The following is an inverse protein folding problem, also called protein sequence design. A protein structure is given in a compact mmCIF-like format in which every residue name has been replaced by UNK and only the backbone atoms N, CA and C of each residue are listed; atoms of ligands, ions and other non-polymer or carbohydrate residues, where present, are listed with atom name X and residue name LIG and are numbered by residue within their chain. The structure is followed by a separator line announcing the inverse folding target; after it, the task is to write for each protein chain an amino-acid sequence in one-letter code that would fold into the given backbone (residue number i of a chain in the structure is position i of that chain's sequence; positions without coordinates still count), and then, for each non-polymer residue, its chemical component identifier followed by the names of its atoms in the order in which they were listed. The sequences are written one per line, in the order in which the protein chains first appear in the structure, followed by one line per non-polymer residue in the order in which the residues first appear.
data_IF_888792707254
#
_entry.id   IF_888792707254
#
_cell.length_a   1.000
_cell.length_b   1.000
_cell.length_c   1.000
_cell.angle_alpha   90.00
_cell.angle_beta   90.00
_cell.angle_gamma   90.00
#
_symmetry.space_group_name_H-M   'P 1'
#
loop_
_entity.id
_entity.type
_entity.pdbx_description
1 polymer ?
#
# COMPACT_ATOMS: atom_id res chain seq x y z
N UNK A 1 -4.31 17.60 2.81
CA UNK A 1 -4.30 16.43 3.78
C UNK A 1 -2.69 16.26 4.45
N UNK A 2 -1.84 16.29 3.91
CA UNK A 2 -0.81 16.48 4.51
C UNK A 2 -0.27 17.05 5.80
N UNK A 3 -0.34 18.24 5.80
CA UNK A 3 -0.08 19.21 7.01
C UNK A 3 -1.10 18.57 8.22
N UNK A 4 -2.56 18.29 8.21
CA UNK A 4 -3.17 17.91 9.36
C UNK A 4 -2.49 16.60 9.87
N UNK A 5 -2.34 15.63 9.42
CA UNK A 5 -1.59 14.13 10.00
C UNK A 5 -0.50 14.51 10.40
N UNK A 6 0.47 15.18 10.09
CA UNK A 6 1.28 15.24 11.09
C UNK A 6 1.69 16.33 12.21
N UNK A 7 0.43 16.99 12.62
CA UNK A 7 0.22 17.99 13.41
C UNK A 7 -0.11 16.98 14.92
N UNK A 8 -0.70 15.90 14.67
CA UNK A 8 -1.37 15.12 15.30
C UNK A 8 -0.31 14.01 15.59
N UNK A 9 0.86 13.47 15.51
CA UNK A 9 2.12 12.58 15.84
C UNK A 9 3.32 13.74 15.81
N UNK A 10 3.35 14.22 17.55
CA UNK A 10 4.68 15.02 17.50
C UNK A 10 6.06 14.36 17.67
N UNK A 11 5.99 12.84 17.63
CA UNK A 11 7.33 11.73 17.59
C UNK A 11 7.11 10.69 16.65
N UNK A 12 7.03 11.51 15.39
CA UNK A 12 7.12 10.59 13.93
C UNK A 12 8.81 10.91 14.23
N UNK A 13 9.40 9.37 13.44
CA UNK A 13 11.27 9.52 13.42
C UNK A 13 11.32 9.66 11.61
N UNK A 14 12.14 10.38 11.86
CA UNK A 14 12.69 10.78 9.97
C UNK A 14 12.20 9.49 9.09
N UNK A 15 12.32 8.23 9.30
CA UNK A 15 12.06 7.48 8.23
C UNK A 15 10.44 7.23 8.26
N UNK A 16 9.91 7.10 9.43
CA UNK A 16 8.28 6.90 9.50
C UNK A 16 7.44 8.40 8.96
N UNK A 17 7.92 9.34 8.81
CA UNK A 17 7.69 10.42 8.04
C UNK A 17 8.25 10.65 6.52
N UNK A 18 9.05 9.77 6.08
CA UNK A 18 9.08 9.54 4.88
C UNK A 18 8.59 8.32 4.41
N UNK A 19 8.71 7.51 5.20
CA UNK A 19 7.30 6.17 4.31
C UNK A 19 6.13 6.71 4.40
N UNK A 20 5.53 7.44 5.48
CA UNK A 20 3.77 8.52 6.15
C UNK A 20 3.96 9.17 4.39
N UNK A 21 5.03 10.03 3.93
CA UNK A 21 4.83 10.73 2.51
C UNK A 21 4.54 9.75 1.32
N UNK A 22 5.61 8.71 1.37
CA UNK A 22 5.66 7.76 -0.05
C UNK A 22 3.88 7.03 0.46
N UNK A 23 3.12 6.80 1.24
CA UNK A 23 2.09 6.56 1.44
C UNK A 23 0.97 7.08 0.94
N UNK A 24 1.24 8.56 1.42
CA UNK A 24 0.21 9.71 0.77
C UNK A 24 -0.01 9.46 -0.35
N UNK A 25 1.55 9.44 -0.92
CA UNK A 25 1.47 9.53 -2.82
C UNK A 25 0.94 8.51 -3.39
N UNK A 26 1.10 7.08 -2.71
CA UNK A 26 0.75 6.29 -3.17
C UNK A 26 -1.09 6.30 -3.19
N UNK A 27 -1.57 7.15 -2.04
CA UNK A 27 -3.22 7.11 -2.15
C UNK A 27 -3.51 7.79 -3.02
N UNK A 28 -2.46 9.51 -3.59
CA UNK A 28 -3.25 9.79 -4.30
C UNK A 28 -2.90 9.45 -6.02
N UNK A 29 -1.91 9.12 -6.31
CA UNK A 29 -1.66 8.11 -7.32
C UNK A 29 -3.26 7.01 -7.53
N UNK A 30 -3.32 6.10 -6.58
CA UNK A 30 -4.99 5.26 -6.56
C UNK A 30 -5.71 5.97 -7.11
N UNK A 31 -6.48 7.38 -6.34
CA UNK A 31 -7.13 7.81 -6.92
C UNK A 31 -6.89 8.58 -8.22
N UNK A 32 -5.97 8.51 -8.85
CA UNK A 32 -6.01 9.28 -10.36
C UNK A 32 -6.13 7.89 -11.23
N UNK A 33 -5.57 6.84 -11.04
CA UNK A 33 -5.73 5.43 -11.76
C UNK A 33 -7.11 5.29 -11.44
N UNK A 34 -8.03 5.02 -10.34
CA UNK A 34 -9.09 4.78 -9.93
C UNK A 34 -10.08 5.72 -10.80
N UNK A 35 -10.20 6.94 -10.31
CA UNK A 35 -10.83 7.98 -11.24
C UNK A 35 -10.84 7.53 -12.97
N UNK A 36 -9.27 7.14 -13.85
CA UNK A 36 -9.24 6.91 -15.15
C UNK A 36 -10.19 5.23 -15.00
N UNK A 37 -9.78 4.50 -14.26
CA UNK A 37 -10.84 3.11 -14.65
C UNK A 37 -12.44 3.69 -14.68
N UNK A 38 -12.45 3.74 -13.58
CA UNK A 38 -14.42 4.67 -13.93
C UNK A 38 -14.65 5.15 -14.86
N UNK A 39 -13.43 5.82 -15.63
CA UNK A 39 -14.60 6.73 -16.53
C UNK A 39 -14.40 6.10 -17.55
N UNK A 40 -13.29 5.15 -18.21
CA UNK A 40 -12.78 4.32 -19.18
C UNK A 40 -13.62 2.85 -19.19
N UNK A 41 -13.86 2.21 -18.04
CA UNK A 41 -14.03 0.88 -17.60
C UNK A 41 -13.04 0.32 -17.61
N UNK A 42 -13.65 -1.44 -17.02
CA UNK A 42 -12.49 -2.24 -16.37
C UNK A 42 -11.83 -3.13 -17.78
N UNK A 43 -12.81 -3.32 -19.14
CA UNK A 43 -12.28 -3.76 -20.45
C UNK A 43 -12.51 -2.91 -21.05
N UNK A 44 -11.33 -2.44 -22.09
CA UNK A 44 -11.16 -1.50 -23.02
C UNK A 44 -10.92 -2.40 -24.67
N UNK A 45 -11.38 -1.41 -25.60
CA UNK A 45 -11.11 -2.02 -27.20
C UNK A 45 -9.92 -1.77 -27.41
N UNK A 46 -9.27 -2.54 -28.14
CA UNK A 46 -7.84 -2.21 -28.71
C UNK A 46 -7.65 -3.07 -29.93
N UNK A 47 -6.87 -2.34 -30.57
CA UNK A 47 -7.03 -3.15 -32.61
C UNK A 47 -6.63 -4.60 -32.07
N UNK A 48 -5.92 -5.17 -31.24
CA UNK A 48 -6.53 -6.37 -30.94
C UNK A 48 -7.31 -7.41 -30.25
N UNK A 49 -8.30 -6.63 -30.02
CA UNK A 49 -9.71 -6.94 -29.60
C UNK A 49 -9.79 -6.23 -28.33
N UNK A 50 -10.63 -6.96 -27.05
CA UNK A 50 -11.44 -6.58 -25.65
C UNK A 50 -10.00 -6.89 -24.33
N UNK A 51 -9.72 -6.14 -24.01
CA UNK A 51 -8.48 -5.81 -23.25
C UNK A 51 -8.62 -5.27 -21.65
N UNK A 52 -8.26 -6.22 -20.48
CA UNK A 52 -8.27 -5.12 -19.40
C UNK A 52 -7.63 -4.16 -19.19
N UNK A 53 -8.09 -2.76 -18.63
CA UNK A 53 -7.82 -1.30 -18.66
C UNK A 53 -6.42 -1.75 -18.12
N UNK A 54 -5.49 -0.70 -18.89
CA UNK A 54 -3.97 -0.71 -18.31
C UNK A 54 -4.01 -0.16 -16.68
N UNK A 55 -4.50 1.03 -16.61
CA UNK A 55 -4.77 1.26 -15.10
C UNK A 55 -5.09 -0.04 -13.91
N UNK A 56 -6.26 -1.17 -14.43
CA UNK A 56 -6.49 -2.22 -13.52
C UNK A 56 -5.16 -2.75 -13.23
N UNK A 57 -4.44 -2.88 -13.78
CA UNK A 57 -2.87 -4.02 -13.77
C UNK A 57 -1.93 -2.76 -12.66
N UNK A 58 -1.84 -1.71 -13.10
CA UNK A 58 -1.58 -0.71 -12.12
C UNK A 58 -1.80 -0.74 -10.92
N UNK A 59 -3.32 0.12 -10.80
CA UNK A 59 -4.02 -0.18 -9.38
C UNK A 59 -3.97 -1.33 -8.79
N UNK A 60 -3.87 -2.51 -8.97
CA UNK A 60 -2.94 -3.82 -7.61
C UNK A 60 -1.69 -3.95 -7.44
N UNK A 61 -1.06 -3.19 -8.17
CA UNK A 61 0.59 -3.14 -8.13
C UNK A 61 0.24 -1.96 -6.87
N UNK A 62 -0.31 -0.65 -7.20
CA UNK A 62 0.00 0.00 -6.12
C UNK A 62 -0.90 -0.19 -4.37
N UNK A 63 -1.81 -0.49 -4.84
CA UNK A 63 -2.53 -1.31 -3.61
C UNK A 63 -1.76 -1.77 -2.84
N UNK A 64 -0.63 -3.04 -3.41
CA UNK A 64 -0.24 -3.92 -2.52
C UNK A 64 1.14 -2.79 -1.88
N UNK A 65 2.35 -2.05 -2.91
CA UNK A 65 2.62 -1.03 -2.24
C UNK A 65 2.17 -0.65 -0.83
N UNK A 66 1.20 0.05 -1.31
CA UNK A 66 0.03 1.32 -0.11
C UNK A 66 0.62 -0.08 1.17
N UNK A 67 -0.08 -1.55 0.82
CA UNK A 67 -0.13 -2.01 2.17
C UNK A 67 1.56 -2.53 2.72
N UNK A 68 2.16 -2.54 1.87
CA UNK A 68 3.69 -2.47 2.08
C UNK A 68 4.25 -1.39 3.11
N UNK A 69 3.55 -0.09 2.35
CA UNK A 69 4.29 1.09 3.42
C UNK A 69 3.66 1.22 4.74
N UNK A 70 2.33 1.13 4.89
CA UNK A 70 1.54 0.90 5.97
C UNK A 70 1.82 0.05 7.15
N UNK A 71 1.90 -1.59 6.81
CA UNK A 71 2.49 -2.41 7.19
C UNK A 71 4.38 -2.00 7.85
N UNK A 72 4.84 -1.38 6.97
CA UNK A 72 6.07 -1.01 7.51
C UNK A 72 6.15 0.62 8.60
N UNK A 73 4.93 1.14 8.74
CA UNK A 73 4.64 2.37 9.72
C UNK A 73 4.24 1.47 11.14
N UNK A 74 3.91 0.34 11.19
CA UNK A 74 3.29 -0.45 12.25
C UNK A 74 2.37 0.40 12.56
N UNK A 75 1.15 0.78 12.18
CA UNK A 75 0.76 1.55 12.74
C UNK A 75 -0.81 0.63 13.70
N UNK A 76 -1.43 1.52 14.42
CA UNK A 76 -2.17 0.45 15.33
C UNK A 76 -3.41 -0.13 14.54
N UNK A 77 -3.50 -1.52 14.61
CA UNK A 77 -5.03 -2.39 14.04
C UNK A 77 -6.03 -2.28 14.61
N UNK A 78 -5.81 -1.01 15.25
CA UNK A 78 -7.33 -0.69 16.21
C UNK A 78 -7.53 -1.76 17.01
N UNK A 79 -6.92 -2.62 17.41
CA UNK A 79 -7.34 -3.88 18.41
C UNK A 79 -5.97 -3.32 19.52
N UNK A 80 -6.07 -2.90 20.71
CA UNK A 80 -5.56 -2.78 22.29
C UNK A 80 -6.12 -3.39 23.21
N UNK A 81 -5.52 -4.47 22.82
CA UNK A 81 -6.11 -5.29 23.62
C UNK A 81 -4.77 -5.40 24.99
N UNK A 82 -5.41 -4.65 26.41
CA UNK A 82 -4.54 -4.09 27.43
C UNK A 82 -3.87 -5.60 27.87
N UNK A 83 -2.87 -5.03 27.59
CA UNK A 83 -1.96 -6.38 28.50
C UNK A 83 -0.50 -6.39 27.29
N UNK A 84 0.10 -5.89 26.98
CA UNK A 84 1.93 -6.36 27.08
C UNK A 84 2.45 -5.08 26.23
N UNK A 85 2.39 -3.92 26.61
CA UNK A 85 3.41 -2.89 26.01
C UNK A 85 4.90 -3.22 26.10
N UNK A 86 5.55 -4.18 25.95
CA UNK A 86 6.80 -4.37 25.47
C UNK A 86 7.42 -5.19 24.93
N UNK A 87 6.92 -6.09 24.02
CA UNK A 87 7.22 -6.76 23.18
C UNK A 87 7.72 -6.58 22.00
N UNK A 88 8.61 -6.01 21.62
CA UNK A 88 8.72 -5.35 20.37
C UNK A 88 8.22 -5.83 19.86
N UNK A 89 7.21 -4.82 19.19
CA UNK A 89 6.70 -4.47 17.59
C UNK A 89 7.65 -5.17 16.99
N UNK A 90 7.09 -6.75 16.54
CA UNK A 90 7.83 -6.98 15.52
C UNK A 90 7.46 -6.78 13.95
N UNK A 91 7.72 -5.66 13.18
CA UNK A 91 8.03 -5.37 12.06
C UNK A 91 7.62 -6.47 11.14
N UNK A 92 6.79 -6.86 10.80
CA UNK A 92 6.32 -8.29 9.91
C UNK A 92 6.37 -7.59 8.62
N UNK A 93 7.32 -7.97 8.24
CA UNK A 93 7.47 -7.60 6.51
C UNK A 93 6.64 -8.43 6.15
N UNK A 94 5.32 -7.74 4.65
CA UNK A 94 5.25 -8.43 3.97
C UNK A 94 5.55 -9.59 3.22
N UNK A 95 5.68 -10.40 3.16
CA UNK A 95 6.58 -12.07 2.81
C UNK A 95 6.41 -11.58 1.14
N UNK A 96 7.38 -11.54 0.45
CA UNK A 96 7.56 -11.33 -0.98
C UNK A 96 6.55 -12.64 -1.84
N UNK A 97 6.20 -12.37 -3.12
CA UNK A 97 5.32 -13.39 -3.99
C UNK A 97 5.93 -14.93 -4.05
N UNK A 98 7.32 -14.81 -3.79
CA UNK A 98 8.17 -15.44 -4.84
C UNK A 98 9.31 -16.78 -3.33
N UNK A 99 8.38 -17.06 -2.44
CA UNK A 99 9.17 -18.39 -1.87
C UNK A 99 8.56 -19.31 -2.95
N UNK A 100 8.87 -19.68 -4.29
CA UNK A 100 9.00 -20.66 -5.08
C UNK A 100 9.38 -21.81 -4.76
N UNK A 101 8.86 -22.85 -4.24
CA UNK A 101 9.60 -23.84 -3.54
C UNK A 101 10.35 -24.86 -4.98
N UNK A 102 11.04 -24.37 -5.26
CA UNK A 102 12.17 -24.71 -6.45
C UNK A 102 12.12 -26.45 -5.99
N UNK A 103 11.95 -27.31 -5.50
CA UNK A 103 12.40 -28.72 -5.70
C UNK A 103 12.74 -29.39 -6.42
N UNK A 104 14.49 -29.04 -6.63
CA UNK A 104 15.08 -30.00 -8.10
C UNK A 104 15.71 -31.15 -7.57
N UNK A 105 16.10 -31.93 -8.05
CA UNK A 105 15.23 -33.52 -8.45
C UNK A 105 15.37 -34.43 -7.62
#
# INVERSE_FOLDING_TARGET
MWLAVVDDYDELTQHETALLLQACRTVDLLDQLQARLDADGAIVDSPQGLKAHPAAAELRQQRITLARLVAALGLPTGVVEDGDEQKKRQRRSARGVYQANVGAP
#
